data_IF_520574635535
#
_entry.id   IF_520574635535
#
_cell.length_a   1.000
_cell.length_b   1.000
_cell.length_c   1.000
_cell.angle_alpha   90.00
_cell.angle_beta   90.00
_cell.angle_gamma   90.00
#
_symmetry.space_group_name_H-M   'P 1'
#
loop_
_entity.id
_entity.type
_entity.pdbx_description
1 polymer ?
#
# COMPACT_ATOMS: atom_id res chain seq x y z
N UNK A 1 27.27 -44.43 8.07
CA UNK A 1 26.25 -44.07 8.25
C UNK A 1 26.76 -43.00 9.11
N UNK A 2 25.46 -42.16 8.83
CA UNK A 2 25.34 -40.88 9.91
C UNK A 2 24.90 -39.57 9.55
N UNK A 3 24.08 -38.90 9.09
CA UNK A 3 22.83 -37.51 9.90
C UNK A 3 23.60 -36.06 8.78
N UNK A 4 22.41 -36.64 8.02
CA UNK A 4 22.31 -34.59 7.69
C UNK A 4 21.61 -34.25 8.34
N UNK A 5 22.23 -33.14 9.04
CA UNK A 5 21.58 -31.67 10.29
C UNK A 5 20.27 -31.20 8.71
N UNK A 6 19.29 -31.95 8.60
CA UNK A 6 18.20 -30.85 8.43
C UNK A 6 17.90 -29.92 9.41
N UNK A 7 18.19 -28.85 9.04
CA UNK A 7 18.16 -27.25 9.77
C UNK A 7 16.77 -26.86 9.72
N UNK A 8 15.72 -27.32 10.51
CA UNK A 8 14.56 -26.93 11.06
C UNK A 8 14.72 -25.60 10.96
N UNK A 9 14.48 -24.58 10.29
CA UNK A 9 13.82 -23.38 10.44
C UNK A 9 12.98 -23.15 10.95
N UNK A 10 12.66 -23.24 12.15
CA UNK A 10 11.03 -22.68 12.81
C UNK A 10 10.55 -21.78 12.19
N UNK A 11 10.05 -21.53 10.78
CA UNK A 11 9.76 -20.36 9.85
C UNK A 11 8.58 -20.25 11.36
N UNK A 12 8.93 -18.68 11.89
CA UNK A 12 8.32 -17.71 13.04
C UNK A 12 7.24 -17.35 12.48
N UNK A 13 5.86 -18.34 12.86
CA UNK A 13 4.22 -18.29 12.35
C UNK A 13 3.95 -16.78 12.74
N UNK A 14 4.62 -15.94 13.33
CA UNK A 14 4.09 -14.54 13.56
C UNK A 14 3.94 -13.70 12.29
N UNK A 15 2.80 -13.36 11.70
CA UNK A 15 3.34 -12.22 11.01
C UNK A 15 4.07 -11.18 10.92
N UNK A 16 5.04 -11.08 9.86
CA UNK A 16 5.74 -9.72 9.80
C UNK A 16 4.10 -8.52 10.28
N UNK A 17 5.28 -7.73 11.20
CA UNK A 17 4.49 -6.36 11.05
C UNK A 17 3.90 -6.04 10.08
N UNK A 18 4.93 -6.03 8.77
CA UNK A 18 4.25 -5.60 7.75
C UNK A 18 2.48 -6.46 7.14
N UNK A 19 2.59 -7.45 7.59
CA UNK A 19 1.56 -9.05 7.11
C UNK A 19 0.35 -7.87 8.00
N UNK A 20 0.93 -7.78 9.19
CA UNK A 20 -0.61 -7.82 9.95
C UNK A 20 -1.23 -6.31 9.74
N UNK A 21 -0.17 -5.18 9.39
CA UNK A 21 -0.78 -4.07 8.91
C UNK A 21 -1.51 -4.17 7.89
N UNK A 22 -1.11 -4.66 6.52
CA UNK A 22 -1.70 -5.47 5.27
C UNK A 22 -2.87 -6.15 5.63
N UNK A 23 -3.07 -7.07 6.53
CA UNK A 23 -4.27 -7.90 6.43
C UNK A 23 -5.44 -7.12 7.43
N UNK A 24 -5.23 -5.84 8.15
CA UNK A 24 -6.17 -5.30 8.78
C UNK A 24 -6.15 -3.84 7.89
N UNK A 25 -5.59 -3.29 7.23
CA UNK A 25 -5.87 -2.18 6.52
C UNK A 25 -5.72 -1.75 5.41
N UNK A 26 -5.51 -2.60 4.21
CA UNK A 26 -5.91 -3.62 3.08
C UNK A 26 -7.11 -2.81 2.42
N UNK A 27 -7.92 -3.65 3.04
CA UNK A 27 -9.42 -3.11 2.84
C UNK A 27 -10.16 -1.75 2.61
N UNK A 28 -9.68 -1.03 4.16
CA UNK A 28 -9.84 0.26 4.40
C UNK A 28 -8.93 1.42 3.22
N UNK A 29 -7.78 0.86 2.79
CA UNK A 29 -7.35 1.96 1.96
C UNK A 29 -7.83 1.72 0.99
N UNK A 30 -8.09 0.56 -0.18
CA UNK A 30 -8.82 0.17 -0.87
C UNK A 30 -10.35 1.02 -1.19
N UNK A 31 -11.13 0.66 0.17
CA UNK A 31 -12.35 1.29 0.16
C UNK A 31 -11.97 2.91 -0.10
N UNK A 32 -11.16 3.60 0.96
CA UNK A 32 -11.30 5.23 0.85
C UNK A 32 -10.08 5.42 -0.33
N UNK A 33 -9.70 4.79 -0.98
CA UNK A 33 -9.01 5.23 -2.67
C UNK A 33 -10.22 5.25 -3.58
N UNK A 34 -11.32 4.25 -3.62
CA UNK A 34 -11.85 3.99 -4.66
C UNK A 34 -13.46 5.16 -4.36
N UNK A 35 -13.34 5.25 -2.86
CA UNK A 35 -14.42 6.44 -3.07
C UNK A 35 -13.63 7.67 -3.81
N UNK A 36 -12.71 8.52 -3.35
CA UNK A 36 -12.20 8.92 -4.29
C UNK A 36 -11.66 9.44 -5.33
N UNK A 37 -11.45 8.38 -5.71
CA UNK A 37 -10.95 8.20 -7.46
C UNK A 37 -12.08 7.69 -8.46
N UNK A 38 -13.14 6.96 -8.04
CA UNK A 38 -14.15 6.05 -8.59
C UNK A 38 -13.64 4.94 -9.64
N UNK A 39 -12.29 4.68 -9.84
CA UNK A 39 -11.42 3.66 -10.49
C UNK A 39 -11.01 2.70 -9.39
N UNK A 40 -11.80 1.51 -9.92
CA UNK A 40 -10.34 0.50 -9.38
C UNK A 40 -9.28 -0.04 -9.17
N UNK A 41 -9.09 0.55 -10.67
CA UNK A 41 -7.64 0.60 -10.89
C UNK A 41 -6.33 1.69 -10.24
N UNK A 42 -7.03 2.82 -10.45
CA UNK A 42 -6.24 3.67 -9.53
C UNK A 42 -6.39 3.40 -7.71
N UNK A 43 -7.47 2.93 -7.23
CA UNK A 43 -7.64 2.40 -5.70
C UNK A 43 -6.67 1.22 -5.26
N UNK A 44 -6.47 0.39 -6.59
CA UNK A 44 -5.56 -0.76 -6.12
C UNK A 44 -4.52 -0.54 -6.37
N UNK A 45 -3.34 1.05 -7.00
CA UNK A 45 -2.58 1.23 -7.18
C UNK A 45 -2.11 2.52 -6.23
N UNK A 46 -3.11 2.87 -5.75
CA UNK A 46 -2.78 3.56 -4.35
C UNK A 46 -2.55 2.72 -3.40
N UNK A 47 -3.37 1.57 -3.25
CA UNK A 47 -3.29 0.69 -2.26
C UNK A 47 -1.60 0.18 -2.26
N UNK A 48 -1.36 -0.52 -3.43
CA UNK A 48 0.16 -1.08 -3.79
C UNK A 48 1.31 0.22 -3.44
N UNK A 49 1.14 1.34 -3.77
CA UNK A 49 1.87 2.13 -3.59
C UNK A 49 2.44 2.57 -1.68
N UNK A 50 1.27 2.81 -1.16
CA UNK A 50 1.02 3.00 0.53
C UNK A 50 2.02 1.69 1.17
N UNK A 51 1.70 0.41 0.56
CA UNK A 51 2.38 -0.93 1.26
C UNK A 51 3.45 -1.09 0.63
N UNK A 52 3.91 -0.74 -0.67
CA UNK A 52 5.14 -0.71 -1.17
C UNK A 52 5.81 -0.01 0.07
N UNK A 53 5.47 1.25 -0.16
CA UNK A 53 6.42 2.19 0.86
C UNK A 53 6.37 1.71 2.00
N UNK A 54 5.75 1.00 3.21
CA UNK A 54 5.67 0.46 4.24
C UNK A 54 6.56 -0.42 4.26
N UNK A 55 6.74 -1.00 3.41
CA UNK A 55 7.78 -2.23 3.44
C UNK A 55 9.28 -1.73 2.95
N UNK A 56 9.39 -0.77 2.49
CA UNK A 56 10.29 -0.24 2.37
C UNK A 56 11.13 0.30 3.37
N UNK A 57 10.28 1.51 4.21
CA UNK A 57 10.24 2.13 5.16
C UNK A 57 11.01 0.84 7.02
N UNK A 58 10.93 -0.28 6.82
CA UNK A 58 11.00 -1.51 7.19
C UNK A 58 10.21 -1.27 8.63
N UNK A 59 8.87 -1.82 8.69
CA UNK A 59 7.70 -0.75 8.76
C UNK A 59 7.41 -1.42 10.84
N UNK A 60 7.96 -0.72 11.43
CA UNK A 60 8.14 -1.29 12.66
C UNK A 60 8.29 -0.13 13.25
N UNK A 61 8.88 0.66 13.38
CA UNK A 61 9.19 2.30 14.11
C UNK A 61 7.26 2.28 13.98
N UNK A 62 6.71 2.07 15.44
CA UNK A 62 5.68 2.13 15.99
C UNK A 62 5.13 3.43 15.12
N UNK A 63 4.13 2.76 14.37
CA UNK A 63 3.25 3.96 14.09
C UNK A 63 2.21 4.18 15.19
N UNK A 64 2.16 5.61 16.10
CA UNK A 64 1.23 6.03 17.06
C UNK A 64 -0.24 5.91 17.03
N UNK A 65 -0.40 5.73 15.47
CA UNK A 65 -1.59 5.36 15.01
C UNK A 65 -2.17 5.45 13.66
N UNK A 66 -2.00 3.70 13.42
CA UNK A 66 -1.99 3.07 12.42
C UNK A 66 -3.36 3.14 11.40
N UNK A 67 -4.45 3.46 12.07
CA UNK A 67 -5.67 3.67 11.14
C UNK A 67 -5.48 5.18 10.54
N UNK A 68 -5.33 6.23 11.44
CA UNK A 68 -4.94 7.39 11.11
C UNK A 68 -3.85 7.65 10.08
N UNK A 69 -3.04 7.34 10.30
CA UNK A 69 -1.92 7.01 9.09
C UNK A 69 -2.24 6.49 7.86
N UNK A 70 -3.00 5.48 7.86
CA UNK A 70 -3.63 4.62 6.60
C UNK A 70 -4.94 5.43 6.15
N UNK A 71 -5.70 6.20 6.54
CA UNK A 71 -7.09 6.97 6.00
C UNK A 71 -6.09 8.29 5.67
N UNK A 72 -4.73 9.08 6.24
CA UNK A 72 -4.55 10.02 5.49
C UNK A 72 -3.56 9.87 4.47
N UNK A 73 -3.03 8.66 4.67
CA UNK A 73 -1.88 8.09 3.17
C UNK A 73 -2.81 8.16 2.00
N UNK A 74 -4.03 7.27 2.07
CA UNK A 74 -4.81 7.03 1.11
C UNK A 74 -5.12 8.33 0.91
N UNK A 75 -6.32 8.95 1.73
CA UNK A 75 -6.60 9.90 0.90
C UNK A 75 -5.57 11.16 0.15
N UNK A 76 -4.18 11.25 0.66
CA UNK A 76 -3.26 11.92 -0.14
C UNK A 76 -3.16 11.35 -1.63
N UNK A 77 -2.68 10.40 -1.41
CA UNK A 77 -2.48 9.37 -2.62
C UNK A 77 -3.03 9.58 -3.72
N UNK A 78 -4.57 9.16 -2.82
CA UNK A 78 -6.20 9.14 -3.94
C UNK A 78 -6.08 11.03 -4.70
N UNK A 79 -5.39 11.68 -3.63
CA UNK A 79 -5.68 13.01 -4.59
C UNK A 79 -4.51 13.61 -5.43
N UNK A 80 -3.24 12.84 -5.34
CA UNK A 80 -2.18 12.80 -6.36
C UNK A 80 -2.70 12.36 -7.68
N UNK A 81 -3.29 10.75 -7.74
CA UNK A 81 -3.90 10.41 -8.77
C UNK A 81 -5.06 11.42 -9.46
N UNK A 82 -5.96 11.94 -8.88
CA UNK A 82 -7.00 13.05 -9.42
C UNK A 82 -6.33 14.44 -10.41
N UNK A 83 -5.23 14.39 -9.49
CA UNK A 83 -4.21 15.86 -10.08
C UNK A 83 -3.44 15.49 -11.43
N UNK A 84 -2.62 14.10 -10.92
CA UNK A 84 -2.19 13.81 -12.53
C UNK A 84 -2.76 13.43 -13.29
N UNK A 85 -4.08 12.90 -13.03
CA UNK A 85 -5.32 12.40 -14.33
C UNK A 85 -5.99 14.23 -15.22
N UNK A 86 -5.53 15.13 -14.34
CA UNK A 86 -6.38 16.27 -14.59
C UNK A 86 -4.79 17.25 -15.65
N UNK A 87 -4.16 17.09 -14.90
CA UNK A 87 -2.52 17.47 -15.38
C UNK A 87 -2.80 16.72 -16.69
N UNK A 88 -2.75 15.40 -17.20
CA UNK A 88 -2.80 14.97 -18.52
C UNK A 88 -3.79 15.27 -19.34
N UNK A 89 -5.51 15.39 -18.68
CA UNK A 89 -6.60 16.32 -19.98
C UNK A 89 -6.28 17.90 -20.33
N UNK A 90 -4.92 18.42 -19.48
CA UNK A 90 -4.76 19.71 -19.63
C UNK A 90 -3.57 19.54 -20.69
N UNK A 91 -2.89 18.47 -21.50
CA UNK A 91 -2.29 18.66 -22.31
C UNK A 91 -3.27 18.87 -23.92
N UNK A 92 -2.97 19.52 -24.37
CA UNK A 92 -3.88 20.02 -25.88
C UNK A 92 -3.44 18.60 -26.96
N UNK A 93 -4.23 17.82 -27.62
CA UNK A 93 -3.79 17.65 -28.97
C UNK A 93 -3.23 18.13 -30.01
N UNK A 94 -2.93 19.73 -29.72
CA UNK A 94 -2.32 20.64 -30.93
C UNK A 94 -1.13 20.05 -30.99
N UNK A 95 -0.71 19.19 -31.93
CA UNK A 95 0.33 19.12 -32.22
C UNK A 95 0.58 17.86 -33.57
N UNK A 96 -0.34 18.05 -34.91
CA UNK A 96 -0.17 17.23 -35.58
C UNK A 96 -0.52 18.04 -36.88
#
# INVERSE_FOLDING_TARGET
MLQLATGEGTVSTHPSQFSRLFEEYHGLVFRTAYRITGSAADAEDVLQNIFLRLMRRDSAAALINEESYFRRAALNASLDVLRARRGELKLPLEEF
#
